data_IF_767324227151
#
_entry.id   IF_767324227151
#
_cell.length_a   1.000
_cell.length_b   1.000
_cell.length_c   1.000
_cell.angle_alpha   90.00
_cell.angle_beta   90.00
_cell.angle_gamma   90.00
#
_symmetry.space_group_name_H-M   'P 1'
#
loop_
_entity.id
_entity.type
_entity.pdbx_description
1 polymer ?
#
# COMPACT_ATOMS: atom_id res chain seq x y z
N UNK A 1 1.64 6.63 16.69
CA UNK A 1 2.50 6.03 15.73
C UNK A 1 1.92 6.37 13.97
N UNK A 2 2.21 6.51 13.25
CA UNK A 2 1.77 6.12 11.84
C UNK A 2 2.47 4.85 11.36
N UNK A 3 2.06 4.42 10.48
CA UNK A 3 2.29 3.02 9.80
C UNK A 3 1.94 3.02 8.16
N UNK A 4 2.94 2.90 7.50
CA UNK A 4 2.60 2.31 6.05
C UNK A 4 2.70 1.04 6.10
N UNK A 5 0.94 0.28 5.16
CA UNK A 5 0.79 -0.92 4.85
C UNK A 5 0.74 -1.32 3.57
N UNK A 6 2.01 -1.50 3.60
CA UNK A 6 2.45 -1.82 1.87
C UNK A 6 1.83 -2.89 1.52
N UNK A 7 1.34 -3.25 0.51
CA UNK A 7 0.62 -4.06 -0.21
C UNK A 7 1.01 -4.85 -1.32
N UNK A 8 1.19 -6.25 -0.92
CA UNK A 8 2.40 -6.57 -2.47
C UNK A 8 1.31 -8.08 -2.67
N UNK A 9 1.07 -8.40 -4.18
CA UNK A 9 0.09 -9.56 -4.75
C UNK A 9 1.44 -9.87 -5.96
N UNK A 10 1.33 -11.01 -6.37
CA UNK A 10 1.12 -12.12 -7.61
C UNK A 10 0.11 -11.38 -8.19
N UNK A 11 0.33 -10.42 -9.55
CA UNK A 11 -0.98 -9.69 -10.20
C UNK A 11 -1.59 -10.79 -11.31
N UNK A 12 -1.07 -12.58 -10.83
CA UNK A 12 -1.47 -13.22 -11.96
C UNK A 12 -2.51 -13.90 -10.99
N UNK A 13 -2.51 -13.85 -9.89
CA UNK A 13 -2.84 -14.64 -8.77
C UNK A 13 -4.56 -14.88 -8.39
N UNK A 14 -4.69 -13.65 -8.82
CA UNK A 14 -6.64 -13.11 -8.65
C UNK A 14 -7.29 -12.83 -9.94
N UNK A 15 -8.38 -13.14 -10.26
CA UNK A 15 -8.87 -13.21 -11.45
C UNK A 15 -9.88 -11.63 -10.91
N UNK A 16 -10.25 -11.58 -12.10
CA UNK A 16 -11.22 -10.22 -11.77
C UNK A 16 -12.33 -10.04 -10.68
N UNK A 17 -13.12 -10.69 -10.71
CA UNK A 17 -14.12 -11.12 -9.44
C UNK A 17 -12.98 -11.17 -8.27
N UNK A 18 -12.57 -12.05 -8.10
CA UNK A 18 -11.71 -11.93 -6.85
C UNK A 18 -10.58 -10.58 -6.59
N UNK A 19 -10.78 -9.74 -7.24
CA UNK A 19 -9.71 -8.28 -7.43
C UNK A 19 -10.93 -7.64 -6.72
N UNK A 20 -12.18 -7.69 -7.50
CA UNK A 20 -13.25 -6.51 -6.97
C UNK A 20 -13.81 -7.01 -5.70
N UNK A 21 -13.81 -8.41 -5.10
CA UNK A 21 -13.92 -8.64 -3.97
C UNK A 21 -13.20 -8.01 -3.02
N UNK A 22 -11.72 -7.92 -3.22
CA UNK A 22 -10.77 -7.56 -2.46
C UNK A 22 -11.20 -5.88 -2.32
N UNK A 23 -11.22 -5.27 -3.18
CA UNK A 23 -11.58 -3.81 -3.26
C UNK A 23 -12.76 -3.43 -2.62
N UNK A 24 -13.59 -4.03 -2.49
CA UNK A 24 -14.74 -4.16 -1.40
C UNK A 24 -14.59 -4.07 -0.18
N UNK A 25 -13.52 -5.48 0.28
CA UNK A 25 -13.66 -5.57 1.69
C UNK A 25 -12.66 -4.34 2.17
N UNK A 26 -11.89 -4.45 1.12
CA UNK A 26 -10.86 -3.21 2.11
C UNK A 26 -11.62 -1.59 1.94
N UNK A 27 -12.50 -1.04 1.14
CA UNK A 27 -13.30 -0.48 1.49
C UNK A 27 -13.76 -0.24 2.86
N UNK A 28 -14.63 -1.59 2.56
CA UNK A 28 -14.81 -1.96 3.85
C UNK A 28 -13.92 -1.65 5.28
N UNK A 29 -12.62 -2.27 5.08
CA UNK A 29 -11.82 -1.97 6.04
C UNK A 29 -11.05 -0.17 6.45
N UNK A 30 -11.52 0.51 5.43
CA UNK A 30 -10.95 1.56 5.45
C UNK A 30 -12.02 2.45 6.34
N UNK A 31 -13.42 2.19 6.23
CA UNK A 31 -14.88 2.67 6.65
C UNK A 31 -14.50 2.29 8.38
N UNK A 32 -13.98 1.60 8.34
CA UNK A 32 -13.74 0.58 9.99
C UNK A 32 -12.69 1.61 10.46
N UNK A 33 -11.43 1.48 10.07
CA UNK A 33 -10.29 2.45 10.34
C UNK A 33 -10.57 4.23 10.62
N UNK A 34 -11.87 4.44 9.79
CA UNK A 34 -12.25 5.78 9.72
C UNK A 34 -12.79 6.07 10.72
N UNK A 35 -14.07 5.25 10.90
CA UNK A 35 -14.58 5.22 12.48
C UNK A 35 -13.82 5.09 13.69
N UNK A 36 -12.76 4.70 13.75
CA UNK A 36 -12.15 4.31 14.96
C UNK A 36 -10.75 5.16 15.58
N UNK A 37 -10.63 6.23 14.26
CA UNK A 37 -9.36 7.52 13.83
C UNK A 37 -8.43 6.90 13.53
N UNK A 38 -7.99 5.47 12.95
CA UNK A 38 -7.29 5.41 12.50
C UNK A 38 -6.89 5.40 10.86
N UNK A 39 -7.69 5.89 10.31
CA UNK A 39 -7.41 5.34 8.94
C UNK A 39 -6.64 6.82 8.60
N UNK A 40 -5.65 7.55 7.70
CA UNK A 40 -5.40 8.68 7.12
C UNK A 40 -5.48 8.70 5.34
N UNK A 41 -5.19 7.86 5.07
CA UNK A 41 -5.55 7.21 3.38
C UNK A 41 -4.85 5.76 2.72
N UNK A 42 -5.61 5.05 1.97
CA UNK A 42 -5.31 4.40 1.15
C UNK A 42 -5.59 4.57 0.00
N UNK A 43 -4.60 3.23 -1.11
CA UNK A 43 -5.26 3.54 -2.62
C UNK A 43 -5.10 2.12 -3.04
N UNK A 44 -5.50 1.49 -3.62
CA UNK A 44 -5.07 0.25 -5.16
C UNK A 44 -4.31 1.21 -5.76
N UNK A 45 -3.34 0.48 -6.60
CA UNK A 45 -2.56 1.05 -7.85
C UNK A 45 -3.05 0.01 -8.92
N UNK A 46 -2.71 0.57 -10.44
CA UNK A 46 -3.03 -0.01 -11.51
C UNK A 46 -1.81 -0.84 -11.94
N UNK A 47 -2.05 -2.09 -12.18
CA UNK A 47 -0.94 -2.78 -12.41
C UNK A 47 0.41 -2.72 -13.35
N UNK A 48 1.36 -3.20 -12.51
CA UNK A 48 2.96 -2.68 -13.35
C UNK A 48 3.15 -2.57 -14.74
N UNK A 49 2.17 -3.39 -15.67
CA UNK A 49 2.32 -2.76 -17.15
C UNK A 49 2.53 -0.90 -17.10
N UNK A 50 1.51 -0.74 -16.20
CA UNK A 50 1.01 0.64 -16.09
C UNK A 50 1.83 1.70 -15.63
N UNK A 51 3.03 0.82 -14.80
CA UNK A 51 4.34 1.57 -14.10
C UNK A 51 4.97 2.70 -14.67
N UNK A 52 5.97 3.20 -14.48
CA UNK A 52 6.98 4.52 -14.98
C UNK A 52 7.53 4.21 -13.86
N UNK A 53 9.38 3.81 -14.11
CA UNK A 53 10.46 4.30 -13.49
C UNK A 53 11.28 5.42 -13.91
N UNK A 54 11.38 6.23 -12.56
CA UNK A 54 12.27 7.67 -13.08
C UNK A 54 13.43 7.11 -12.14
N UNK A 55 15.32 7.57 -12.91
CA UNK A 55 16.15 7.67 -11.82
C UNK A 55 16.49 9.34 -12.40
N UNK A 56 17.59 9.56 -11.57
CA UNK A 56 18.37 10.69 -12.44
C UNK A 56 20.20 10.35 -12.11
N UNK A 57 20.78 10.55 -13.38
CA UNK A 57 21.91 10.30 -13.01
C UNK A 57 22.75 10.85 -14.05
N UNK A 58 24.16 11.48 -13.86
CA UNK A 58 24.45 12.68 -14.44
C UNK A 58 24.00 14.05 -14.71
N UNK A 59 22.70 14.49 -13.55
CA UNK A 59 21.99 15.40 -14.07
C UNK A 59 21.07 15.10 -15.11
N UNK A 60 21.03 13.38 -15.64
CA UNK A 60 19.98 13.07 -16.76
C UNK A 60 19.00 12.18 -16.53
N UNK A 61 17.58 13.00 -16.66
CA UNK A 61 16.29 12.30 -16.37
C UNK A 61 16.09 11.25 -17.45
N UNK A 62 16.01 9.83 -16.82
CA UNK A 62 15.91 8.64 -17.19
C UNK A 62 14.66 8.15 -16.71
N UNK A 63 13.70 8.08 -17.61
CA UNK A 63 12.41 7.24 -17.76
C UNK A 63 12.51 5.99 -18.56
N UNK A 64 11.67 4.75 -17.34
CA UNK A 64 11.67 3.71 -18.07
C UNK A 64 10.35 2.46 -17.73
N UNK A 65 9.68 2.43 -18.63
CA UNK A 65 8.56 1.63 -18.98
C UNK A 65 8.74 0.60 -17.60
N UNK A 66 7.72 0.32 -16.87
CA UNK A 66 7.48 -0.73 -15.58
C UNK A 66 7.67 -0.38 -14.52
N UNK A 67 7.65 -1.34 -13.76
CA UNK A 67 8.14 -1.15 -12.53
C UNK A 67 9.82 -1.25 -12.11
N UNK A 68 10.48 -0.43 -10.88
CA UNK A 68 11.41 -0.47 -10.53
C UNK A 68 12.41 -1.55 -10.66
N UNK A 69 11.39 -2.85 -10.07
CA UNK A 69 11.94 -4.26 -9.47
C UNK A 69 10.49 -5.22 -9.98
N UNK A 70 11.31 -6.33 -10.90
CA UNK A 70 10.52 -7.36 -11.72
C UNK A 70 10.23 -8.80 -10.52
N UNK A 71 9.60 -8.32 -9.21
CA UNK A 71 9.49 -9.37 -8.21
C UNK A 71 8.03 -10.10 -8.77
N UNK A 72 8.01 -11.41 -8.08
CA UNK A 72 6.75 -12.46 -8.31
C UNK A 72 5.71 -11.81 -7.81
N UNK A 73 5.86 -11.12 -6.14
CA UNK A 73 4.84 -10.58 -5.75
C UNK A 73 5.37 -8.41 -5.74
N UNK A 74 4.05 -8.12 -6.32
CA UNK A 74 4.61 -6.79 -7.26
C UNK A 74 3.40 -5.84 -6.25
N UNK A 75 4.24 -4.52 -6.01
CA UNK A 75 3.20 -3.57 -4.77
C UNK A 75 2.18 -3.37 -5.61
N UNK A 76 1.11 -3.11 -4.95
CA UNK A 76 -0.74 -2.69 -5.63
C UNK A 76 -1.44 -2.05 -5.22
N UNK A 77 -1.13 -1.28 -3.90
CA UNK A 77 -2.00 -0.61 -2.74
C UNK A 77 -0.80 -0.17 -1.72
N UNK A 78 -1.73 0.52 -1.10
CA UNK A 78 -1.21 0.60 0.11
C UNK A 78 -2.06 1.27 1.35
N UNK A 79 -2.53 0.89 2.70
CA UNK A 79 -2.90 1.83 3.96
C UNK A 79 -2.00 3.26 4.88
N UNK A 80 -2.16 3.86 4.89
CA UNK A 80 -1.67 4.72 6.22
C UNK A 80 -2.69 4.88 7.17
N UNK A 81 -1.77 4.66 8.00
CA UNK A 81 -2.70 4.23 9.42
C UNK A 81 -2.51 5.18 10.56
N UNK A 82 -3.08 5.05 11.61
CA UNK A 82 -2.62 5.61 13.23
C UNK A 82 -2.77 4.58 13.92
N UNK A 83 -1.76 3.93 14.45
CA UNK A 83 -2.03 2.88 15.90
C UNK A 83 -1.29 3.26 16.63
N UNK A 84 -1.30 3.02 18.09
CA UNK A 84 -0.81 2.81 19.49
C UNK A 84 0.80 2.11 18.82
N UNK A 85 0.90 1.06 18.54
CA UNK A 85 1.85 0.26 18.51
C UNK A 85 2.12 -0.49 17.53
N UNK A 86 3.29 -1.33 16.83
CA UNK A 86 3.59 -1.97 16.73
C UNK A 86 2.85 -3.25 16.06
N UNK A 87 2.14 -3.88 17.48
CA UNK A 87 1.05 -4.60 17.93
C UNK A 87 -0.20 -4.48 16.87
N UNK A 88 -1.13 -3.33 17.12
CA UNK A 88 -1.98 -2.91 16.59
C UNK A 88 -2.03 -2.58 14.98
N UNK A 89 -1.04 -2.31 15.08
CA UNK A 89 -0.15 -2.09 13.48
C UNK A 89 -0.59 -3.58 12.83
N UNK A 90 0.06 -4.87 13.31
CA UNK A 90 0.34 -6.02 12.65
C UNK A 90 -0.87 -6.25 12.53
N UNK A 91 -2.30 -6.18 13.64
CA UNK A 91 -3.31 -6.65 13.60
C UNK A 91 -4.64 -5.99 12.45
N UNK A 92 -4.27 -4.95 12.38
CA UNK A 92 -4.86 -4.37 11.27
C UNK A 92 -4.48 -4.33 10.03
N UNK A 93 -2.90 -4.82 9.89
CA UNK A 93 -2.63 -5.39 8.42
C UNK A 93 -2.80 -6.90 8.23
N UNK A 94 -3.04 -7.48 9.08
CA UNK A 94 -3.73 -9.03 9.13
C UNK A 94 -5.51 -8.77 8.74
N UNK A 95 -6.13 -7.62 8.84
CA UNK A 95 -7.20 -7.70 8.30
C UNK A 95 -7.44 -7.21 6.78
N UNK A 96 -6.14 -6.61 6.56
CA UNK A 96 -6.57 -6.17 4.81
C UNK A 96 -6.71 -7.65 3.80
N UNK A 97 -7.59 -7.73 3.31
CA UNK A 97 -8.01 -8.61 2.49
C UNK A 97 -6.63 -9.39 1.84
N UNK A 98 -5.79 -8.26 0.95
CA UNK A 98 -4.86 -8.92 0.44
C UNK A 98 -3.92 -10.00 1.24
N UNK A 99 -3.65 -9.81 2.61
CA UNK A 99 -2.65 -10.38 3.62
C UNK A 99 -3.40 -12.11 3.40
N UNK A 100 -4.09 -12.26 2.44
CA UNK A 100 -4.61 -13.60 2.71
C UNK A 100 -4.04 -14.28 1.11
N UNK A 101 -3.64 -13.19 0.53
CA UNK A 101 -4.03 -14.00 -1.02
C UNK A 101 -1.98 -12.75 -1.37
N UNK A 102 -1.18 -12.42 -0.52
CA UNK A 102 0.15 -11.88 -0.71
C UNK A 102 0.43 -11.69 0.47
N UNK A 103 1.56 -10.43 0.26
CA UNK A 103 2.11 -9.77 1.94
C UNK A 103 1.75 -8.77 2.24
N UNK A 104 1.23 -8.47 3.05
CA UNK A 104 1.10 -6.76 3.77
C UNK A 104 2.67 -6.72 4.75
N UNK A 105 3.10 -5.36 4.21
CA UNK A 105 4.73 -4.70 5.02
C UNK A 105 4.35 -3.62 5.60
N UNK A 106 4.44 -4.54 7.39
CA UNK A 106 4.24 -2.65 7.70
C UNK A 106 5.45 -2.16 8.08
N UNK A 107 5.74 -0.88 7.89
CA UNK A 107 6.87 0.05 7.87
C UNK A 107 6.61 1.09 8.75
N UNK A 108 6.85 1.84 9.80
CA UNK A 108 6.55 2.91 10.62
C UNK A 108 7.37 4.36 9.85
N UNK A 109 6.44 4.83 9.73
CA UNK A 109 6.68 6.22 9.13
C UNK A 109 7.70 7.61 9.88
N UNK A 110 8.56 7.70 9.40
CA UNK A 110 9.59 8.69 10.09
C UNK A 110 8.50 9.91 9.89
N UNK A 111 8.14 10.78 11.29
CA UNK A 111 7.77 12.08 10.98
C UNK A 111 9.08 13.24 10.92
N UNK A 112 9.07 13.92 9.52
CA UNK A 112 10.30 14.84 9.35
C UNK A 112 9.25 16.39 9.70
N UNK A 113 10.36 17.07 10.82
CA UNK A 113 9.99 18.29 10.80
C UNK A 113 9.87 19.26 9.72
N UNK A 114 8.72 20.39 9.17
CA UNK A 114 8.63 20.96 8.23
C UNK A 114 8.07 20.47 6.87
N UNK A 115 7.84 19.13 6.77
CA UNK A 115 6.56 18.25 5.53
C UNK A 115 5.28 19.19 6.05
N UNK A 116 4.12 19.10 5.08
CA UNK A 116 2.94 19.52 5.34
C UNK A 116 1.97 18.45 5.67
N UNK A 117 1.39 18.70 6.81
CA UNK A 117 0.68 18.05 7.40
C UNK A 117 -0.22 17.37 6.79
N UNK A 118 -0.61 16.01 7.19
CA UNK A 118 -1.46 15.22 6.28
C UNK A 118 -2.95 15.48 6.44
N UNK A 119 -3.71 16.26 5.59
CA UNK A 119 -4.87 16.24 5.92
C UNK A 119 -6.12 15.24 5.78
#
# INVERSE_FOLDING_TARGET
>A
MRYMLLIYLDEQALNEAERQQCYEESSELARQLHSSGQYLAAAPLHPTPTATSVRVRGGKRLATDGPFAETREQLGGYFLIEAADLDQAIEIAARVPMARHGTVEVRPVIEIPGLPPTS
#
